data_IF_178387533419
#
_entry.id   IF_178387533419
#
_cell.length_a   1.000
_cell.length_b   1.000
_cell.length_c   1.000
_cell.angle_alpha   90.00
_cell.angle_beta   90.00
_cell.angle_gamma   90.00
#
_symmetry.space_group_name_H-M   'P 1'
#
loop_
_entity.id
_entity.type
_entity.pdbx_description
1 polymer ?
#
# COMPACT_ATOMS: atom_id res chain seq x y z
N UNK A 1 12.44 9.40 -18.58
CA UNK A 1 11.59 8.01 -17.96
C UNK A 1 10.90 8.10 -16.55
N UNK A 2 12.08 7.78 -15.66
CA UNK A 2 11.68 7.92 -14.29
C UNK A 2 10.49 8.96 -14.03
N UNK A 3 10.43 10.32 -14.14
CA UNK A 3 9.63 11.12 -13.78
C UNK A 3 8.56 10.73 -14.54
N UNK A 4 8.09 10.10 -15.57
CA UNK A 4 6.91 9.86 -16.68
C UNK A 4 6.31 8.70 -15.64
N UNK A 5 7.52 8.09 -15.34
CA UNK A 5 6.56 6.93 -14.45
C UNK A 5 6.51 7.11 -13.34
N UNK A 6 6.45 8.40 -12.36
CA UNK A 6 5.67 9.35 -11.10
C UNK A 6 6.95 9.06 -10.21
N UNK A 7 8.09 8.87 -10.58
CA UNK A 7 9.19 8.63 -9.28
C UNK A 7 9.54 10.00 -9.15
N UNK A 8 9.80 10.01 -7.52
CA UNK A 8 10.68 11.15 -7.38
C UNK A 8 11.94 11.52 -7.68
N UNK A 9 12.27 12.90 -7.35
CA UNK A 9 13.41 13.22 -7.77
C UNK A 9 14.73 12.21 -7.33
N UNK A 10 14.25 11.99 -5.22
CA UNK A 10 14.83 11.09 -4.31
C UNK A 10 15.06 9.60 -5.46
N UNK A 11 14.11 8.97 -5.89
CA UNK A 11 13.94 7.61 -5.69
C UNK A 11 14.63 7.69 -7.38
N UNK A 12 14.59 8.39 -8.19
CA UNK A 12 15.77 8.05 -9.44
C UNK A 12 17.35 8.53 -8.78
N UNK A 13 17.41 9.28 -8.09
CA UNK A 13 18.85 10.03 -8.00
C UNK A 13 19.32 8.19 -7.34
N UNK A 14 18.46 7.99 -6.28
CA UNK A 14 18.65 6.32 -5.12
C UNK A 14 18.77 5.00 -5.75
N UNK A 15 17.92 5.03 -7.13
CA UNK A 15 17.81 4.03 -8.00
C UNK A 15 18.99 3.86 -9.00
N UNK A 16 19.45 5.20 -9.31
CA UNK A 16 20.42 5.14 -10.24
C UNK A 16 22.03 4.75 -9.56
N UNK A 17 22.18 5.32 -8.41
CA UNK A 17 23.02 4.59 -7.92
C UNK A 17 23.14 2.92 -7.05
N UNK A 18 22.06 2.92 -7.19
CA UNK A 18 21.92 1.40 -7.07
C UNK A 18 22.48 0.91 -8.07
N UNK A 19 21.68 0.77 -9.07
CA UNK A 19 22.57 0.18 -10.20
C UNK A 19 23.30 0.73 -11.18
N UNK A 20 24.50 1.80 -11.11
CA UNK A 20 25.77 1.98 -11.29
C UNK A 20 26.62 2.17 -10.61
N UNK A 21 26.78 2.15 -9.05
CA UNK A 21 27.95 1.56 -7.72
C UNK A 21 27.89 2.65 -7.21
N UNK A 22 27.67 4.01 -8.03
CA UNK A 22 28.33 5.55 -7.82
C UNK A 22 26.98 6.57 -7.60
N UNK A 23 27.39 7.38 -7.11
CA UNK A 23 26.23 9.05 -7.40
C UNK A 23 26.21 9.66 -8.71
N UNK A 24 25.83 9.32 -9.62
CA UNK A 24 25.59 10.13 -11.29
C UNK A 24 25.32 11.30 -11.38
N UNK A 25 23.88 11.33 -10.18
CA UNK A 25 23.03 12.79 -10.09
C UNK A 25 22.26 12.86 -8.49
N UNK A 26 22.54 13.79 -7.97
CA UNK A 26 22.19 14.12 -6.70
C UNK A 26 20.49 14.22 -6.69
N UNK A 27 19.60 13.98 -6.15
CA UNK A 27 18.28 14.70 -5.95
C UNK A 27 18.67 16.21 -6.10
N UNK A 28 18.90 16.68 -5.42
CA UNK A 28 18.92 18.26 -5.52
C UNK A 28 19.22 18.91 -6.81
N UNK A 29 20.04 18.12 -7.49
CA UNK A 29 20.74 18.10 -8.75
C UNK A 29 18.86 18.37 -10.10
N UNK A 30 18.08 17.24 -9.82
CA UNK A 30 17.05 17.13 -10.68
C UNK A 30 16.07 18.24 -10.20
N UNK A 31 16.01 18.65 -8.62
CA UNK A 31 15.03 19.44 -8.40
C UNK A 31 15.46 20.47 -9.48
N UNK A 32 16.55 21.11 -9.12
CA UNK A 32 17.12 22.15 -9.48
C UNK A 32 17.21 22.56 -11.28
N UNK A 33 17.10 21.32 -11.79
CA UNK A 33 16.99 20.87 -13.30
C UNK A 33 15.15 21.09 -13.21
N UNK A 34 14.51 20.71 -12.88
CA UNK A 34 12.92 20.67 -12.68
C UNK A 34 12.78 22.34 -12.64
N UNK A 35 13.02 22.67 -11.98
CA UNK A 35 12.57 24.14 -11.48
C UNK A 35 13.92 25.36 -12.80
N UNK A 36 14.27 24.85 -13.76
CA UNK A 36 14.51 25.60 -14.79
C UNK A 36 13.43 25.79 -15.81
N UNK A 37 13.67 26.41 -17.07
CA UNK A 37 12.73 26.72 -17.93
C UNK A 37 12.75 25.30 -18.60
N UNK A 38 13.66 24.71 -18.87
CA UNK A 38 13.87 23.08 -19.49
C UNK A 38 12.94 22.33 -18.61
N UNK A 39 13.47 22.14 -17.60
CA UNK A 39 12.26 21.20 -16.74
C UNK A 39 11.02 21.51 -16.11
N UNK A 40 10.81 22.54 -16.39
CA UNK A 40 9.12 23.00 -15.84
C UNK A 40 8.23 22.28 -16.17
N UNK A 41 7.73 22.20 -17.98
CA UNK A 41 6.93 20.87 -18.18
C UNK A 41 7.01 19.48 -17.57
N UNK A 42 8.15 19.12 -16.92
CA UNK A 42 8.21 17.70 -15.97
C UNK A 42 7.50 17.97 -14.81
N UNK A 43 7.14 19.05 -14.23
CA UNK A 43 6.99 19.64 -13.08
C UNK A 43 5.61 18.74 -12.55
N UNK A 44 4.42 18.69 -13.45
CA UNK A 44 3.39 17.96 -13.59
C UNK A 44 3.47 16.36 -13.24
N UNK A 45 4.85 15.96 -13.24
CA UNK A 45 5.04 14.28 -13.01
C UNK A 45 5.46 14.29 -11.59
N UNK A 46 5.58 15.07 -10.76
CA UNK A 46 6.11 14.95 -9.23
C UNK A 46 5.18 14.40 -8.50
N UNK A 47 5.20 13.61 -7.65
CA UNK A 47 4.44 12.97 -7.03
C UNK A 47 3.46 13.95 -5.66
N UNK A 48 3.84 15.02 -5.38
CA UNK A 48 3.02 15.93 -4.57
C UNK A 48 2.57 17.20 -5.07
N UNK A 49 1.12 17.63 -5.56
CA UNK A 49 0.84 18.77 -5.81
C UNK A 49 0.10 19.38 -4.57
N UNK A 50 0.97 19.46 -3.06
CA UNK A 50 -0.21 20.08 -2.18
C UNK A 50 -0.28 21.48 -2.22
N UNK A 51 -1.93 21.86 -1.93
CA UNK A 51 -1.88 23.02 -2.04
C UNK A 51 -2.48 23.78 -0.54
N UNK A 52 -3.12 22.80 0.32
CA UNK A 52 -3.95 23.49 1.86
C UNK A 52 -3.63 22.37 2.66
N UNK A 53 -3.56 22.63 4.09
CA UNK A 53 -3.62 22.06 5.17
C UNK A 53 -4.86 21.05 5.51
N UNK A 54 -4.84 19.99 5.70
CA UNK A 54 -5.84 18.99 6.34
C UNK A 54 -6.84 19.48 7.69
N UNK A 55 -8.01 19.72 8.00
CA UNK A 55 -8.70 19.96 8.78
C UNK A 55 -9.01 18.63 9.32
N UNK A 56 -9.08 18.10 10.90
CA UNK A 56 -8.83 16.96 12.03
C UNK A 56 -10.13 16.69 11.64
N UNK A 57 -11.00 16.04 11.58
CA UNK A 57 -12.43 15.04 11.85
C UNK A 57 -12.34 14.73 13.09
N UNK A 58 -13.66 15.05 14.22
CA UNK A 58 -14.01 14.52 15.56
C UNK A 58 -14.70 12.55 14.72
N UNK A 59 -13.71 11.86 16.10
CA UNK A 59 -13.63 10.27 15.70
C UNK A 59 -15.74 10.07 16.04
N UNK A 60 -16.25 8.77 14.73
CA UNK A 60 -17.32 7.81 15.12
C UNK A 60 -17.26 7.52 16.72
N UNK A 61 -18.36 7.04 16.91
CA UNK A 61 -18.61 6.45 18.40
C UNK A 61 -18.32 4.59 18.29
N UNK A 62 -17.64 4.04 18.97
CA UNK A 62 -17.15 2.81 18.88
C UNK A 62 -18.38 1.66 19.18
N UNK A 63 -18.71 1.13 18.11
CA UNK A 63 -19.93 -0.39 18.35
C UNK A 63 -19.26 -1.21 19.11
N UNK A 64 -19.93 -2.00 19.94
CA UNK A 64 -19.20 -3.24 20.60
C UNK A 64 -19.14 -3.97 19.54
N UNK A 65 -17.66 -4.37 19.65
CA UNK A 65 -17.41 -5.68 18.76
C UNK A 65 -17.16 -7.00 19.55
N UNK A 66 -17.47 -7.94 18.98
CA UNK A 66 -17.08 -9.35 19.58
C UNK A 66 -15.67 -9.41 20.04
N UNK A 67 -15.30 -10.44 20.81
CA UNK A 67 -14.08 -11.44 20.72
C UNK A 67 -12.92 -10.71 19.66
N UNK A 68 -12.17 -10.41 19.51
CA UNK A 68 -10.98 -10.17 18.52
C UNK A 68 -9.38 -10.33 18.76
N UNK A 69 -8.49 -10.97 18.36
CA UNK A 69 -7.14 -11.00 18.58
C UNK A 69 -6.85 -10.00 18.59
N UNK A 70 -5.98 -9.13 19.51
CA UNK A 70 -5.37 -7.97 19.57
C UNK A 70 -4.36 -8.30 18.85
N UNK A 71 -3.39 -6.58 18.36
CA UNK A 71 -2.42 -6.48 17.82
C UNK A 71 -0.99 -7.09 18.87
N UNK A 72 -1.26 -6.61 19.98
CA UNK A 72 -0.25 -7.15 21.02
C UNK A 72 -0.01 -8.71 21.35
N UNK A 73 -1.25 -9.15 20.89
CA UNK A 73 -0.72 -10.95 20.91
C UNK A 73 -0.25 -11.39 19.36
N UNK A 74 0.18 -10.55 18.59
CA UNK A 74 1.10 -10.61 17.15
C UNK A 74 2.13 -11.28 17.86
N UNK A 75 2.72 -12.48 16.96
CA UNK A 75 3.85 -12.50 16.89
C UNK A 75 4.78 -11.69 16.38
N UNK A 76 6.47 -11.33 16.61
CA UNK A 76 6.97 -10.54 15.70
C UNK A 76 6.83 -10.65 13.86
N UNK A 77 7.05 -9.29 13.71
CA UNK A 77 6.45 -9.24 12.30
C UNK A 77 7.28 -8.46 11.56
N UNK A 78 7.58 -8.62 10.27
CA UNK A 78 8.15 -7.92 9.19
C UNK A 78 9.89 -8.13 9.01
N UNK A 79 10.11 -9.41 9.57
CA UNK A 79 11.62 -9.58 9.51
C UNK A 79 11.37 -10.65 8.24
N UNK A 80 10.55 -11.61 8.13
CA UNK A 80 10.17 -12.71 7.09
C UNK A 80 8.92 -12.19 6.04
N UNK A 81 8.76 -12.75 5.21
CA UNK A 81 7.77 -12.52 4.10
C UNK A 81 6.26 -13.27 5.04
N UNK A 82 5.41 -12.37 4.50
CA UNK A 82 4.09 -13.22 4.71
C UNK A 82 3.14 -12.10 5.82
N UNK A 83 3.66 -11.01 6.92
CA UNK A 83 3.51 -10.49 7.46
C UNK A 83 2.26 -9.04 6.64
N UNK A 84 1.18 -9.00 7.02
CA UNK A 84 0.21 -8.20 5.70
C UNK A 84 -0.68 -7.54 6.77
N UNK A 85 -0.90 -6.18 6.28
CA UNK A 85 -2.34 -5.61 6.55
C UNK A 85 -3.38 -4.93 5.73
N UNK A 86 -4.19 -5.30 6.43
CA UNK A 86 -5.22 -5.19 5.19
C UNK A 86 -6.09 -3.78 5.48
N UNK A 87 -7.10 -3.30 4.63
CA UNK A 87 -8.09 -2.48 4.83
C UNK A 87 -8.94 -2.36 3.34
N UNK A 88 -10.10 -1.54 3.59
CA UNK A 88 -10.57 -0.93 2.45
C UNK A 88 -10.43 0.24 2.50
N UNK A 89 -10.67 0.95 1.19
CA UNK A 89 -10.33 2.38 0.60
C UNK A 89 -11.73 3.15 0.89
N UNK A 90 -11.74 4.29 1.84
CA UNK A 90 -12.96 4.86 1.83
C UNK A 90 -13.73 5.11 0.73
N UNK A 91 -14.95 5.03 0.25
CA UNK A 91 -15.70 5.52 -0.94
C UNK A 91 -16.48 7.11 -0.18
N UNK A 92 -16.77 7.42 -1.59
CA UNK A 92 -18.21 8.39 -1.20
C UNK A 92 -19.66 7.89 -1.03
N UNK A 93 -19.94 8.82 0.01
CA UNK A 93 -21.38 8.13 0.21
C UNK A 93 -22.68 7.33 -1.08
N UNK A 94 -22.14 8.32 -2.60
CA UNK A 94 -22.94 7.49 -3.56
C UNK A 94 -22.34 5.74 -3.98
N UNK A 95 -21.35 5.42 -3.81
CA UNK A 95 -20.79 4.62 -3.74
C UNK A 95 -21.24 3.81 -3.21
N UNK A 96 -21.51 2.40 -3.77
CA UNK A 96 -21.59 1.25 -3.63
C UNK A 96 -20.55 -0.02 -2.99
N UNK A 97 -19.52 -0.12 -3.86
CA UNK A 97 -18.07 -0.27 -3.64
C UNK A 97 -17.40 -0.26 -2.79
N UNK A 98 -16.27 -0.86 -2.77
CA UNK A 98 -14.98 -0.53 -2.37
C UNK A 98 -13.63 -1.15 -2.75
N UNK A 99 -12.48 -0.44 -2.83
CA UNK A 99 -11.32 -0.64 -3.28
C UNK A 99 -10.49 -1.70 -2.05
N UNK A 100 -10.60 -2.68 -1.81
CA UNK A 100 -9.81 -3.36 -1.04
C UNK A 100 -8.40 -3.80 -1.00
N UNK A 101 -7.43 -3.48 -0.25
CA UNK A 101 -6.16 -3.68 -0.23
C UNK A 101 -5.28 -4.75 0.86
N UNK A 102 -4.37 -4.80 0.61
CA UNK A 102 -3.20 -5.42 1.52
C UNK A 102 -2.04 -5.23 0.74
N UNK A 103 -0.91 -4.62 1.86
CA UNK A 103 0.42 -4.46 1.53
C UNK A 103 0.99 -5.31 2.48
N UNK A 104 2.03 -6.32 1.99
CA UNK A 104 3.31 -7.04 3.03
C UNK A 104 4.45 -6.22 3.68
N UNK A 105 4.30 -6.07 4.91
CA UNK A 105 5.30 -5.58 5.71
C UNK A 105 6.74 -5.01 5.05
N UNK A 106 7.54 -6.67 4.65
CA UNK A 106 8.72 -6.57 4.79
C UNK A 106 9.28 -5.75 3.26
N UNK A 107 8.29 -6.63 2.17
CA UNK A 107 8.49 -5.83 0.69
C UNK A 107 8.13 -4.82 0.34
N UNK A 108 6.60 -4.44 1.49
CA UNK A 108 6.04 -3.16 0.76
C UNK A 108 5.40 -3.78 -0.55
N UNK A 109 5.06 -4.89 -0.96
CA UNK A 109 4.26 -5.58 -1.83
C UNK A 109 2.76 -4.51 -1.57
N UNK A 110 1.93 -4.27 -2.20
CA UNK A 110 0.57 -3.65 -2.24
C UNK A 110 -0.31 -4.68 -3.62
N UNK A 111 -1.50 -5.38 -3.19
CA UNK A 111 -2.34 -5.82 -3.67
C UNK A 111 -3.65 -5.28 -3.64
N UNK A 112 -4.62 -5.21 -4.82
CA UNK A 112 -5.75 -4.44 -4.72
C UNK A 112 -6.63 -5.38 -5.04
N UNK A 113 -8.08 -4.86 -4.71
CA UNK A 113 -8.96 -5.46 -5.58
C UNK A 113 -10.50 -4.62 -5.30
N UNK A 114 -11.58 -4.53 -6.31
CA UNK A 114 -12.52 -4.27 -5.89
C UNK A 114 -13.95 -5.46 -4.97
N UNK A 115 -14.57 -4.70 -4.59
CA UNK A 115 -15.51 -5.37 -4.18
C UNK A 115 -17.12 -4.55 -4.72
N UNK A 116 -18.01 -5.06 -4.49
CA UNK A 116 -19.24 -4.86 -5.21
C UNK A 116 -20.17 -4.10 -4.05
N UNK A 117 -20.16 -4.47 -2.78
CA UNK A 117 -20.66 -3.47 -1.61
C UNK A 117 -19.37 -4.02 -0.40
N UNK A 118 -19.44 -3.42 0.95
CA UNK A 118 -18.69 -3.70 1.80
C UNK A 118 -19.38 -4.74 2.72
N UNK A 119 -19.84 -5.05 2.57
CA UNK A 119 -20.33 -6.72 3.09
C UNK A 119 -19.34 -7.65 2.62
N UNK A 120 -18.59 -7.69 1.35
CA UNK A 120 -18.02 -8.19 0.28
C UNK A 120 -16.04 -7.86 0.64
N UNK A 121 -15.80 -6.96 1.98
CA UNK A 121 -14.31 -6.69 1.78
C UNK A 121 -13.96 -7.96 2.05
N UNK A 122 -14.34 -9.03 3.51
CA UNK A 122 -13.77 -10.00 3.27
C UNK A 122 -13.52 -10.92 2.03
N UNK A 123 -14.23 -11.09 1.60
CA UNK A 123 -13.94 -12.15 -0.25
C UNK A 123 -13.37 -11.34 -0.58
N UNK A 124 -13.33 -9.83 -0.90
CA UNK A 124 -11.66 -9.23 -1.39
C UNK A 124 -10.42 -9.62 -0.74
N UNK A 125 -10.64 -9.34 0.70
CA UNK A 125 -8.90 -9.89 1.37
C UNK A 125 -8.90 -11.16 1.03
N UNK A 126 -9.90 -12.33 1.20
CA UNK A 126 -9.23 -13.53 0.76
C UNK A 126 -9.28 -14.06 -0.78
N UNK A 127 -9.60 -13.02 -1.43
CA UNK A 127 -8.56 -13.20 -2.82
C UNK A 127 -7.42 -12.66 -3.24
N UNK A 128 -7.08 -11.40 -2.34
CA UNK A 128 -5.93 -11.19 -2.27
C UNK A 128 -4.97 -11.61 -1.39
N UNK A 129 -5.22 -12.79 -0.39
CA UNK A 129 -4.54 -13.38 0.29
C UNK A 129 -4.28 -15.37 -0.46
N UNK A 130 -5.00 -15.74 -1.52
CA UNK A 130 -5.22 -16.64 -1.53
C UNK A 130 -3.89 -17.54 -2.48
N UNK A 131 -3.50 -16.50 -2.88
CA UNK A 131 -2.46 -17.19 -3.69
C UNK A 131 -0.89 -16.45 -3.65
N UNK A 132 -0.82 -16.08 -1.89
CA UNK A 132 0.76 -15.30 -1.39
C UNK A 132 0.83 -16.07 0.03
N UNK A 133 2.17 -16.08 0.51
CA UNK A 133 1.92 -16.43 1.67
C UNK A 133 1.52 -15.81 2.84
N UNK A 134 0.98 -16.27 4.13
CA UNK A 134 0.10 -15.42 4.99
C UNK A 134 0.43 -15.85 6.20
N UNK A 135 1.50 -15.01 6.85
CA UNK A 135 1.36 -15.44 8.33
C UNK A 135 1.06 -14.38 9.14
N UNK A 136 0.74 -13.45 9.14
CA UNK A 136 -0.28 -12.50 9.98
C UNK A 136 -0.98 -11.80 9.21
N UNK A 137 -2.16 -11.66 9.12
CA UNK A 137 -3.25 -10.53 8.90
C UNK A 137 -3.38 -9.28 9.80
N UNK A 138 -2.98 -8.12 9.38
CA UNK A 138 -3.67 -6.95 10.50
C UNK A 138 -4.71 -6.21 10.12
N UNK A 139 -5.85 -5.78 10.62
CA UNK A 139 -7.10 -5.51 10.06
C UNK A 139 -7.47 -4.10 11.08
N UNK A 140 -8.39 -3.31 10.98
CA UNK A 140 -8.71 -2.45 11.71
C UNK A 140 -10.09 -3.27 12.54
N UNK A 141 -10.79 -2.17 13.24
CA UNK A 141 -11.91 -2.90 13.87
C UNK A 141 -13.34 -2.26 13.51
N UNK A 142 -13.12 -2.15 12.18
CA UNK A 142 -14.46 -1.62 11.26
C UNK A 142 -15.51 -2.85 11.21
N UNK A 143 -16.44 -3.32 11.14
CA UNK A 143 -17.62 -3.25 11.13
C UNK A 143 -17.45 -4.41 9.51
N UNK A 144 -17.13 -4.15 8.58
CA UNK A 144 -16.60 -5.00 7.89
C UNK A 144 -15.98 -6.12 7.65
N UNK A 145 -15.21 -6.17 8.89
CA UNK A 145 -14.55 -6.99 9.50
C UNK A 145 -14.76 -8.20 10.66
N UNK A 146 -16.25 -8.03 10.72
CA UNK A 146 -17.11 -8.78 11.70
C UNK A 146 -16.93 -10.31 11.25
N UNK A 147 -16.93 -10.79 10.03
CA UNK A 147 -16.94 -12.39 10.18
C UNK A 147 -15.64 -13.08 9.71
N UNK A 148 -14.28 -12.23 10.47
CA UNK A 148 -13.07 -12.29 9.89
C UNK A 148 -12.90 -13.70 10.14
N UNK A 149 -13.07 -14.45 10.73
CA UNK A 149 -12.86 -16.11 10.96
C UNK A 149 -12.98 -16.89 10.28
N UNK A 150 -14.24 -16.06 9.13
CA UNK A 150 -14.13 -16.68 7.62
C UNK A 150 -12.95 -16.73 6.80
N UNK A 151 -11.97 -16.20 7.04
CA UNK A 151 -10.69 -15.77 6.40
C UNK A 151 -10.08 -17.08 6.30
N UNK A 152 -10.01 -18.06 7.60
CA UNK A 152 -9.01 -19.06 8.09
C UNK A 152 -7.50 -18.70 8.16
N UNK A 153 -7.07 -17.45 8.58
CA UNK A 153 -6.17 -16.74 8.54
C UNK A 153 -5.78 -16.16 9.90
N UNK A 154 -4.51 -16.11 10.54
CA UNK A 154 -4.10 -15.17 11.72
C UNK A 154 -4.28 -14.42 11.64
N UNK A 155 -5.57 -13.62 11.95
CA UNK A 155 -6.02 -11.97 12.10
C UNK A 155 -5.57 -11.85 13.33
N UNK A 156 -4.84 -10.56 12.90
CA UNK A 156 -4.70 -9.83 14.37
C UNK A 156 -5.96 -8.05 13.99
N UNK A 157 -6.27 -7.46 15.14
CA UNK A 157 -6.75 -6.15 15.41
C UNK A 157 -6.34 -4.86 15.70
N UNK A 158 -6.11 -4.25 15.21
CA UNK A 158 -5.31 -2.52 15.78
C UNK A 158 -5.82 -2.60 17.39
N UNK A 159 -5.75 -1.59 18.12
CA UNK A 159 -6.11 -0.70 18.90
C UNK A 159 -7.76 -0.22 18.25
N UNK A 160 -8.51 0.48 18.82
CA UNK A 160 -9.39 1.12 18.61
C UNK A 160 -8.48 2.95 18.98
N UNK A 161 -9.09 3.58 18.06
CA UNK A 161 -8.30 4.80 17.83
C UNK A 161 -6.73 4.90 17.71
N UNK A 162 -6.11 3.74 17.20
CA UNK A 162 -4.73 3.64 17.20
C UNK A 162 -4.26 3.52 15.40
N UNK A 163 -4.43 4.50 14.84
CA UNK A 163 -4.27 4.14 13.23
C UNK A 163 -2.52 4.13 12.81
N UNK A 164 -1.72 4.46 14.00
CA UNK A 164 -0.39 4.07 13.75
C UNK A 164 0.10 2.96 13.61
N UNK A 165 -1.04 1.76 14.09
CA UNK A 165 -0.50 0.76 14.36
C UNK A 165 -0.69 -0.19 13.15
N UNK A 166 -1.12 0.18 11.86
CA UNK A 166 -1.12 -0.30 10.38
C UNK A 166 -0.28 0.92 9.44
N UNK A 167 0.41 1.08 9.84
CA UNK A 167 1.23 2.55 8.88
C UNK A 167 1.04 2.01 7.40
N UNK A 168 1.73 1.08 6.87
CA UNK A 168 2.01 1.12 6.00
C UNK A 168 0.71 0.39 4.72
N UNK A 169 -0.45 0.55 4.92
CA UNK A 169 -1.87 0.19 4.05
C UNK A 169 -1.77 1.80 3.91
N UNK A 170 -1.91 2.32 5.31
CA UNK A 170 -2.49 3.83 5.34
C UNK A 170 -1.35 4.94 4.29
N UNK A 171 0.04 4.39 4.33
CA UNK A 171 0.61 5.07 3.41
C UNK A 171 0.55 4.44 1.70
N UNK A 172 0.19 3.48 1.56
CA UNK A 172 0.24 2.84 0.68
C UNK A 172 -1.27 4.06 -0.41
N UNK A 173 -1.94 3.50 0.64
CA UNK A 173 -3.42 4.28 0.05
C UNK A 173 -3.45 5.68 -0.43
N UNK A 174 -2.59 6.01 1.10
CA UNK A 174 -1.89 7.96 0.78
C UNK A 174 -0.79 7.93 -0.58
N UNK A 175 -0.03 7.26 -1.15
CA UNK A 175 -0.02 7.20 -2.71
C UNK A 175 -0.63 6.80 -3.69
N UNK A 176 -1.66 5.59 -3.41
CA UNK A 176 -2.53 5.63 -4.43
C UNK A 176 -3.93 6.91 -4.87
N UNK A 177 -3.67 7.92 -3.57
CA UNK A 177 -4.41 8.88 -4.33
C UNK A 177 -4.17 9.93 -4.83
N UNK A 178 -2.86 9.48 -5.68
CA UNK A 178 -2.69 10.38 -7.00
C UNK A 178 -3.21 9.55 -7.80
N UNK A 179 -3.53 8.26 -8.41
CA UNK A 179 -4.11 7.76 -9.39
C UNK A 179 -5.79 7.50 -9.27
N UNK A 180 -6.27 7.42 -7.82
CA UNK A 180 -7.81 7.59 -7.71
C UNK A 180 -7.78 8.35 -6.11
N UNK A 181 -8.15 9.64 -6.64
CA UNK A 181 -8.37 10.78 -5.94
C UNK A 181 -9.56 10.38 -4.74
N UNK A 182 -9.39 11.45 -3.97
CA UNK A 182 -11.09 11.36 -2.94
C UNK A 182 -12.07 11.71 -3.43
N UNK A 183 -13.29 10.72 -3.54
CA UNK A 183 -14.18 10.94 -4.18
C UNK A 183 -14.50 10.02 -5.34
N UNK A 184 -13.71 9.72 -5.96
CA UNK A 184 -13.78 8.07 -6.92
C UNK A 184 -14.63 6.93 -6.23
N UNK A 185 -15.59 6.56 -7.13
CA UNK A 185 -16.26 5.93 -6.61
C UNK A 185 -15.46 3.94 -6.89
N UNK A 186 -15.85 3.48 -6.57
CA UNK A 186 -15.07 1.84 -6.76
C UNK A 186 -15.58 1.62 -8.31
N UNK A 187 -16.91 1.56 -8.36
CA UNK A 187 -17.74 1.47 -9.97
C UNK A 187 -16.78 1.85 -11.11
N UNK A 188 -16.65 3.39 -10.91
CA UNK A 188 -15.69 4.03 -11.80
C UNK A 188 -14.20 4.02 -12.44
N UNK A 189 -14.04 2.53 -11.36
CA UNK A 189 -12.86 2.06 -12.06
C UNK A 189 -12.68 0.67 -11.94
N UNK A 190 -12.19 0.46 -13.78
CA UNK A 190 -12.46 -0.64 -13.95
C UNK A 190 -10.66 -1.93 -13.13
N UNK A 191 -11.40 -2.73 -13.55
CA UNK A 191 -10.46 -3.69 -12.85
C UNK A 191 -8.73 -3.92 -13.59
N UNK A 192 -8.69 -3.15 -15.21
CA UNK A 192 -7.54 -3.26 -15.80
C UNK A 192 -6.90 -2.20 -15.15
N UNK A 193 -7.73 -1.09 -14.76
CA UNK A 193 -7.05 0.64 -14.27
C UNK A 193 -6.79 -0.10 -13.20
N UNK A 194 -6.92 -0.35 -12.09
CA UNK A 194 -6.95 -0.92 -10.48
C UNK A 194 -5.46 -1.60 -11.05
N UNK A 195 -5.64 -2.88 -11.80
CA UNK A 195 -4.20 -3.44 -11.85
C UNK A 195 -2.41 -2.90 -12.62
N UNK A 196 -3.31 -1.80 -13.41
CA UNK A 196 -1.85 -1.17 -14.08
C UNK A 196 -1.33 -0.17 -12.83
N UNK A 197 -2.57 0.59 -12.09
CA UNK A 197 -1.74 1.30 -10.73
C UNK A 197 -1.44 0.25 -10.05
N UNK A 198 -1.60 -0.84 -9.51
CA UNK A 198 -0.93 -1.77 -8.73
C UNK A 198 0.53 -1.95 -8.97
N UNK A 199 0.72 -2.17 -10.02
CA UNK A 199 2.08 -2.89 -11.18
C UNK A 199 2.44 -1.48 -11.61
N UNK A 200 2.65 -0.30 -11.40
CA UNK A 200 3.43 1.15 -11.35
C UNK A 200 3.61 0.96 -10.02
N UNK A 201 2.95 1.45 -8.88
CA UNK A 201 2.87 1.35 -7.42
C UNK A 201 4.67 0.12 -6.92
N UNK A 202 4.11 -0.69 -7.77
CA UNK A 202 5.12 -1.67 -7.31
C UNK A 202 6.72 -1.93 -7.91
N UNK A 203 6.52 -1.41 -9.00
CA UNK A 203 8.03 -1.22 -9.31
C UNK A 203 8.45 0.07 -9.48
N UNK A 204 7.82 0.91 -8.31
CA UNK A 204 8.24 2.08 -7.70
C UNK A 204 9.31 1.79 -6.91
N UNK A 205 10.45 2.48 -6.82
CA UNK A 205 11.95 1.98 -5.71
C UNK A 205 11.64 2.78 -4.80
N UNK A 206 11.60 2.20 -3.46
CA UNK A 206 11.72 2.14 -2.07
C UNK A 206 12.90 2.85 -1.22
N UNK A 207 12.95 4.03 -0.91
CA UNK A 207 13.85 3.94 0.19
C UNK A 207 14.52 3.10 1.02
N UNK A 208 13.77 2.47 1.89
CA UNK A 208 13.19 2.05 3.27
C UNK A 208 13.33 0.32 2.60
N UNK A 209 13.55 0.18 1.51
CA UNK A 209 13.78 -0.94 0.50
C UNK A 209 15.47 -1.04 0.27
N UNK A 210 16.58 0.38 0.50
CA UNK A 210 17.59 0.55 -0.10
C UNK A 210 17.30 0.87 -1.98
N UNK A 211 16.27 1.67 -1.93
CA UNK A 211 16.10 2.03 -3.35
C UNK A 211 15.35 0.65 -4.43
N UNK A 212 15.51 -0.44 -4.17
CA UNK A 212 14.77 -1.71 -4.87
C UNK A 212 13.40 -1.39 -4.83
N UNK A 213 13.02 -2.14 -5.94
CA UNK A 213 10.99 -1.81 -5.57
C UNK A 213 10.43 -3.10 -4.87
N UNK A 214 8.96 -2.97 -4.59
CA UNK A 214 8.26 -3.83 -3.52
C UNK A 214 8.76 -5.42 -4.70
N UNK A 215 8.15 -5.14 -5.66
CA UNK A 215 7.96 -6.44 -6.60
C UNK A 215 10.05 -7.60 -6.78
N UNK A 216 10.87 -6.21 -6.88
CA UNK A 216 12.15 -7.22 -7.05
C UNK A 216 11.96 -7.77 -5.17
N UNK A 217 11.90 -7.17 -4.58
CA UNK A 217 12.20 -7.65 -2.29
C UNK A 217 11.13 -8.68 -2.44
N UNK A 218 9.80 -8.53 -2.71
CA UNK A 218 9.25 -9.96 -2.66
C UNK A 218 9.34 -11.18 -3.60
N UNK A 219 9.76 -11.00 -4.54
CA UNK A 219 10.54 -12.04 -5.57
C UNK A 219 11.70 -12.96 -4.61
N UNK A 220 12.42 -11.98 -4.29
CA UNK A 220 13.59 -12.11 -4.04
C UNK A 220 13.19 -13.20 -2.15
N UNK A 221 12.54 -12.34 -2.07
CA UNK A 221 12.11 -13.10 -0.46
C UNK A 221 11.08 -14.26 -0.79
N UNK A 222 10.60 -14.55 -1.59
CA UNK A 222 9.71 -15.53 -2.08
C UNK A 222 10.47 -17.33 -2.63
N UNK A 223 12.03 -16.52 -3.48
CA UNK A 223 12.29 -17.52 -3.79
C UNK A 223 13.17 -18.37 -2.59
N UNK A 224 13.89 -17.39 -1.74
CA UNK A 224 14.19 -17.89 -0.07
C UNK A 224 13.21 -18.84 0.31
N UNK A 225 11.80 -18.66 0.70
CA UNK A 225 11.35 -19.75 1.29
C UNK A 225 10.80 -20.74 0.49
N UNK A 226 10.84 -20.80 -0.91
CA UNK A 226 11.18 -21.75 -1.49
C UNK A 226 12.14 -22.75 -1.62
N UNK A 227 13.55 -22.17 -1.54
CA UNK A 227 14.69 -23.13 -1.42
C UNK A 227 14.60 -23.64 0.03
N UNK A 228 13.81 -22.88 0.85
CA UNK A 228 14.29 -23.70 2.64
C UNK A 228 13.60 -24.51 2.56
N UNK A 229 12.24 -24.62 1.90
CA UNK A 229 11.10 -26.34 1.92
C UNK A 229 11.68 -27.16 1.38
N UNK A 230 12.74 -27.08 0.48
CA UNK A 230 13.52 -27.89 -0.31
C UNK A 230 14.52 -28.92 0.51
N UNK A 231 14.94 -28.06 1.53
CA UNK A 231 16.20 -28.52 2.60
C UNK A 231 15.46 -29.22 3.85
#
# INVERSE_FOLDING_TARGET
AGLQQGWSPEQIAGRWRLESGQTVVSQRCIYKWLYSSWGQPYCRYLPRQRWRPRKRRRGAKLKKLGFRPMIETRPVVGQVLGDWEGDSLGAPQRSRGRVVGVVERRSRLLRLTKVARPRLVLVGLQRLTATVPVRTLTLDNAVEHGRWRQLGLPVYFCQPYRAWEKPLIENSFGRLRRWLPKGTAAEDVSAIQLERIVRRMNATPRRCLGYRTPQEVYEKELSRIKIGCCA
#
